data_IF_828168223166
#
_entry.id   IF_828168223166
#
_cell.length_a   1.000
_cell.length_b   1.000
_cell.length_c   1.000
_cell.angle_alpha   90.00
_cell.angle_beta   90.00
_cell.angle_gamma   90.00
#
_symmetry.space_group_name_H-M   'P 1'
#
loop_
_entity.id
_entity.type
_entity.pdbx_description
1 polymer ?
#
# COMPACT_ATOMS: atom_id res chain seq x y z
N UNK A 1 -18.36 -12.50 -8.28
CA UNK A 1 -18.91 -13.70 -7.48
C UNK A 1 -18.77 -13.27 -6.17
N UNK A 2 -19.77 -13.64 -5.29
CA UNK A 2 -19.36 -13.80 -3.86
C UNK A 2 -18.53 -14.24 -3.03
N UNK A 3 -17.21 -14.23 -2.25
CA UNK A 3 -16.30 -14.94 -1.99
C UNK A 3 -17.32 -15.23 -0.75
N UNK A 4 -17.13 -16.45 -0.21
CA UNK A 4 -17.40 -17.49 0.94
C UNK A 4 -17.00 -16.31 2.16
N UNK A 5 -17.56 -16.61 3.36
CA UNK A 5 -17.10 -16.56 4.57
C UNK A 5 -15.95 -17.07 4.71
N UNK A 6 -14.88 -16.28 4.44
CA UNK A 6 -13.51 -17.52 4.56
C UNK A 6 -13.64 -17.79 6.26
N UNK A 7 -13.68 -17.65 7.25
CA UNK A 7 -14.01 -18.66 8.43
C UNK A 7 -15.38 -19.19 8.32
N UNK A 8 -16.25 -19.47 7.53
CA UNK A 8 -16.69 -20.69 7.65
C UNK A 8 -17.67 -20.41 8.77
N UNK A 9 -18.24 -19.06 9.34
CA UNK A 9 -18.81 -18.63 9.99
C UNK A 9 -20.73 -18.26 9.38
N UNK A 10 -21.55 -19.80 9.43
CA UNK A 10 -22.41 -19.67 8.95
C UNK A 10 -23.39 -19.01 9.89
N UNK A 11 -24.71 -18.39 9.09
CA UNK A 11 -25.72 -17.65 10.07
C UNK A 11 -25.82 -18.64 11.48
N UNK A 12 -25.62 -17.64 12.68
CA UNK A 12 -26.40 -18.16 13.83
C UNK A 12 -27.67 -18.18 14.18
N UNK A 13 -28.47 -17.87 13.37
CA UNK A 13 -29.67 -18.41 13.14
C UNK A 13 -30.16 -19.08 12.86
N UNK A 14 -29.64 -19.21 11.15
CA UNK A 14 -30.06 -20.67 10.86
C UNK A 14 -28.94 -21.57 9.87
N UNK A 15 -28.20 -21.47 10.61
CA UNK A 15 -27.10 -22.64 9.99
C UNK A 15 -26.37 -22.24 9.12
N UNK A 16 -27.19 -21.33 7.40
CA UNK A 16 -26.88 -21.12 6.66
C UNK A 16 -25.61 -20.73 6.20
N UNK A 17 -25.26 -20.97 5.19
CA UNK A 17 -23.82 -19.98 4.41
C UNK A 17 -24.08 -18.92 4.49
N UNK A 18 -23.44 -17.76 4.40
CA UNK A 18 -23.65 -16.34 4.25
C UNK A 18 -21.78 -16.08 3.37
N UNK A 19 -22.48 -15.04 3.08
CA UNK A 19 -21.51 -14.16 1.74
C UNK A 19 -21.05 -13.16 2.62
N UNK A 20 -20.04 -12.30 2.55
CA UNK A 20 -19.62 -11.17 3.29
C UNK A 20 -19.12 -10.63 1.85
N UNK A 21 -19.61 -9.14 1.66
CA UNK A 21 -19.23 -8.19 1.22
C UNK A 21 -19.04 -6.68 1.39
N UNK A 22 -17.69 -6.63 0.64
CA UNK A 22 -16.83 -5.38 1.45
C UNK A 22 -17.79 -4.56 0.14
N UNK A 23 -17.46 -3.10 0.68
CA UNK A 23 -18.52 -1.68 -0.44
C UNK A 23 -17.48 -0.37 0.42
N UNK A 24 -16.50 -0.03 -0.42
CA UNK A 24 -15.98 1.58 -0.07
C UNK A 24 -17.08 2.39 -0.05
N UNK A 25 -17.44 3.44 0.62
CA UNK A 25 -18.17 4.81 0.45
C UNK A 25 -17.22 5.55 0.46
N UNK A 26 -16.31 5.88 0.94
CA UNK A 26 -15.02 7.03 1.25
C UNK A 26 -13.78 6.82 0.06
N UNK A 27 -13.40 7.59 -0.72
CA UNK A 27 -11.64 7.21 -1.02
C UNK A 27 -10.87 8.17 0.05
N UNK A 28 -10.43 7.78 0.81
CA UNK A 28 -9.06 8.89 1.41
C UNK A 28 -8.63 9.38 0.94
N UNK A 29 -8.04 11.29 0.85
CA UNK A 29 -7.08 11.81 0.03
C UNK A 29 -5.53 11.03 0.56
N UNK A 30 -5.53 10.24 1.37
CA UNK A 30 -4.05 8.93 1.23
C UNK A 30 -4.71 7.18 1.56
N UNK A 31 -4.51 6.80 0.90
CA UNK A 31 -4.47 5.24 1.21
C UNK A 31 -3.19 4.66 1.49
N UNK A 32 -3.22 3.86 2.85
CA UNK A 32 -2.37 3.15 3.02
C UNK A 32 -2.20 1.43 3.26
N UNK A 33 -1.54 0.97 2.70
CA UNK A 33 -2.17 -0.69 2.41
C UNK A 33 -1.13 -1.49 2.98
N UNK A 34 -1.25 -2.30 3.88
CA UNK A 34 -0.35 -3.13 4.53
C UNK A 34 -0.30 -4.56 3.95
N UNK A 35 0.86 -4.64 3.10
CA UNK A 35 1.29 -5.66 2.31
C UNK A 35 2.13 -6.88 3.35
N UNK A 36 2.42 -6.32 4.15
CA UNK A 36 3.02 -7.48 4.92
C UNK A 36 3.13 -9.11 5.16
N UNK A 37 3.75 -9.62 4.57
CA UNK A 37 3.63 -10.73 4.54
C UNK A 37 3.09 -11.68 3.14
N UNK A 38 2.66 -11.06 2.26
CA UNK A 38 2.21 -11.00 1.20
C UNK A 38 3.09 -10.60 -0.05
N UNK A 39 2.51 -11.07 -1.47
CA UNK A 39 3.48 -10.98 -2.71
C UNK A 39 3.15 -9.37 -3.37
N UNK A 40 2.39 -8.92 -2.93
CA UNK A 40 1.92 -7.80 -3.44
C UNK A 40 2.78 -6.75 -3.74
N UNK A 41 3.56 -6.57 -4.67
CA UNK A 41 4.29 -4.91 -5.10
C UNK A 41 3.70 -3.90 -5.15
N UNK A 42 4.86 -2.94 -5.18
CA UNK A 42 4.40 -1.57 -5.17
C UNK A 42 4.10 -1.22 -7.14
N UNK A 43 2.86 -0.78 -7.07
CA UNK A 43 2.06 -0.52 -8.67
C UNK A 43 2.10 0.98 -8.61
N UNK A 44 2.59 1.97 -9.72
CA UNK A 44 3.00 3.04 -10.01
C UNK A 44 1.31 3.54 -9.29
N UNK A 45 0.25 3.00 -10.05
CA UNK A 45 -0.91 3.48 -10.01
C UNK A 45 -1.93 2.73 -9.43
N UNK A 46 -2.97 2.52 -8.99
CA UNK A 46 -4.28 1.81 -8.50
C UNK A 46 -5.27 2.32 -8.29
N UNK A 47 -6.36 1.19 -8.65
CA UNK A 47 -7.78 1.54 -9.15
C UNK A 47 -9.14 1.38 -7.72
N UNK A 48 -9.15 2.09 -6.92
CA UNK A 48 -10.20 1.24 -6.00
C UNK A 48 -11.90 1.44 -6.22
N UNK A 49 -12.81 0.38 -6.15
CA UNK A 49 -14.09 0.70 -6.71
C UNK A 49 -14.48 2.08 -5.16
N UNK A 50 -15.37 2.93 -5.35
CA UNK A 50 -16.30 3.51 -3.81
C UNK A 50 -17.75 4.06 -4.70
N UNK A 51 -18.63 3.82 -4.10
CA UNK A 51 -19.92 3.60 -4.66
C UNK A 51 -20.12 3.32 -5.85
N UNK A 52 -18.76 1.86 -6.64
CA UNK A 52 -19.24 1.62 -7.60
C UNK A 52 -18.70 2.77 -9.03
N UNK A 53 -18.36 3.69 -8.64
CA UNK A 53 -16.50 4.58 -9.10
C UNK A 53 -15.65 4.38 -9.23
N UNK A 54 -14.81 4.31 -10.00
CA UNK A 54 -13.43 3.99 -10.11
C UNK A 54 -12.80 5.12 -9.29
N UNK A 55 -12.02 5.57 -8.25
CA UNK A 55 -11.17 6.15 -8.02
C UNK A 55 -9.68 5.95 -8.09
N UNK A 56 -8.87 6.93 -8.25
CA UNK A 56 -7.67 6.39 -8.99
C UNK A 56 -6.40 7.23 -8.16
N UNK A 57 -6.04 6.24 -7.60
CA UNK A 57 -4.39 6.67 -6.91
C UNK A 57 -3.24 6.48 -7.31
N UNK A 58 -2.46 7.14 -7.07
CA UNK A 58 -0.65 7.28 -7.37
C UNK A 58 -0.03 6.94 -6.24
N UNK A 59 1.35 6.26 -6.27
CA UNK A 59 2.05 5.39 -5.37
C UNK A 59 3.08 7.05 -4.95
N UNK A 60 2.88 7.35 -3.38
CA UNK A 60 3.84 8.10 -3.39
C UNK A 60 4.31 8.05 -1.77
N UNK A 61 4.51 6.50 -1.69
CA UNK A 61 5.88 5.79 -0.89
C UNK A 61 5.41 4.40 -0.27
N UNK A 62 6.94 3.80 0.08
CA UNK A 62 6.48 2.56 0.37
C UNK A 62 7.38 2.42 2.18
N UNK A 63 7.37 1.34 2.96
CA UNK A 63 7.88 1.25 3.91
C UNK A 63 8.78 -0.29 4.15
N UNK A 64 9.64 -0.50 4.35
CA UNK A 64 10.19 -2.09 4.58
C UNK A 64 10.28 -1.94 6.05
N UNK A 65 10.40 -3.13 6.79
CA UNK A 65 10.74 -3.42 7.73
C UNK A 65 11.64 -4.30 7.64
N UNK A 66 12.80 -4.34 8.41
CA UNK A 66 13.52 -5.14 8.48
C UNK A 66 14.83 -4.67 9.67
N UNK A 67 15.76 -5.93 10.19
CA UNK A 67 16.56 -5.55 11.18
C UNK A 67 16.49 -4.49 12.21
N UNK A 68 15.09 -4.55 12.90
CA UNK A 68 14.46 -3.23 13.86
C UNK A 68 14.28 -2.35 13.38
N UNK A 69 13.94 -2.05 12.24
CA UNK A 69 13.64 -0.52 12.15
C UNK A 69 13.08 -0.74 10.56
N UNK A 70 12.53 0.64 10.60
CA UNK A 70 11.92 1.14 9.18
C UNK A 70 12.76 1.93 8.20
N UNK A 71 12.74 1.07 7.05
CA UNK A 71 13.30 2.13 5.94
C UNK A 71 12.18 2.43 5.61
N UNK A 72 12.58 3.79 4.53
CA UNK A 72 11.06 4.50 3.77
C UNK A 72 11.67 4.80 2.26
N UNK A 73 10.90 4.89 1.45
CA UNK A 73 11.25 5.95 -0.11
C UNK A 73 9.92 6.46 -0.03
N UNK A 74 9.71 7.53 0.10
CA UNK A 74 8.41 8.61 -0.38
C UNK A 74 8.61 8.88 -2.17
N UNK A 75 8.38 9.46 -2.90
CA UNK A 75 8.12 10.02 -4.12
C UNK A 75 7.17 11.38 -4.48
N UNK A 76 7.86 11.89 -4.27
CA UNK A 76 7.54 13.56 -4.54
C UNK A 76 7.07 13.60 -5.98
N UNK A 77 6.42 15.31 -6.04
CA UNK A 77 5.69 15.77 -6.85
C UNK A 77 6.65 15.28 -8.68
N UNK A 78 7.43 15.99 -8.38
CA UNK A 78 8.19 15.70 -9.90
C UNK A 78 9.07 14.28 -10.38
N UNK A 79 8.13 13.03 -9.10
CA UNK A 79 8.32 11.79 -9.47
C UNK A 79 9.79 10.85 -9.18
N UNK A 80 10.31 12.11 -8.16
CA UNK A 80 11.71 11.74 -7.59
C UNK A 80 11.40 10.55 -6.18
N UNK A 81 11.93 10.03 -6.12
CA UNK A 81 12.45 8.91 -4.68
C UNK A 81 13.53 9.37 -4.00
N UNK A 82 12.70 9.57 -2.57
CA UNK A 82 13.59 9.98 -1.65
C UNK A 82 13.52 8.90 -0.52
N UNK A 83 15.15 8.37 0.01
CA UNK A 83 15.55 7.27 0.80
C UNK A 83 14.99 8.03 2.11
N UNK A 84 14.87 7.41 3.16
CA UNK A 84 15.37 7.72 4.63
C UNK A 84 14.92 6.05 5.47
N UNK A 85 15.97 5.75 6.26
CA UNK A 85 16.20 4.92 6.62
C UNK A 85 15.72 5.00 8.67
N UNK A 86 15.28 6.07 9.09
CA UNK A 86 14.61 6.49 10.16
C UNK A 86 15.89 6.62 11.20
N UNK A 87 17.22 5.83 11.04
CA UNK A 87 18.02 6.35 12.13
C UNK A 87 19.21 6.76 11.94
N UNK A 88 19.99 6.68 10.83
CA UNK A 88 21.29 6.94 10.58
C UNK A 88 20.76 8.36 9.57
N UNK A 89 19.54 9.22 9.11
CA UNK A 89 19.44 10.16 8.49
C UNK A 89 18.71 10.81 9.30
N UNK A 90 17.72 10.43 9.92
CA UNK A 90 17.15 11.00 11.28
C UNK A 90 15.90 11.85 10.28
N UNK A 91 16.08 13.02 10.35
CA UNK A 91 15.43 13.91 9.42
C UNK A 91 15.54 14.28 8.20
N UNK A 92 16.58 13.86 7.13
CA UNK A 92 17.44 14.53 6.49
C UNK A 92 16.56 12.75 5.20
N UNK A 93 16.73 12.93 3.86
CA UNK A 93 16.24 12.63 3.23
C UNK A 93 17.11 12.01 2.02
N UNK A 94 17.64 11.14 1.53
CA UNK A 94 18.69 11.32 -0.18
C UNK A 94 18.24 10.35 -1.04
N UNK A 95 17.97 11.66 -2.14
CA UNK A 95 17.68 11.29 -3.30
C UNK A 95 18.33 10.15 -4.15
N UNK A 96 17.22 9.24 -4.06
CA UNK A 96 17.62 7.99 -5.34
C UNK A 96 17.50 8.00 -6.68
N UNK A 97 16.73 8.89 -7.06
CA UNK A 97 16.54 9.32 -8.69
C UNK A 97 15.09 9.34 -8.87
N UNK A 98 14.55 9.24 -10.17
CA UNK A 98 13.17 8.92 -10.56
C UNK A 98 12.35 7.27 -10.47
N UNK A 99 11.10 7.75 -10.38
CA UNK A 99 10.62 6.82 -10.00
C UNK A 99 10.61 5.29 -10.67
N UNK A 100 10.90 5.70 -12.17
CA UNK A 100 10.74 4.17 -12.98
C UNK A 100 12.46 4.21 -13.48
N UNK A 101 13.50 4.31 -12.19
CA UNK A 101 14.91 4.19 -12.15
C UNK A 101 15.42 3.45 -10.70
N UNK A 102 14.45 3.90 -9.63
CA UNK A 102 14.54 3.53 -8.58
C UNK A 102 13.49 1.68 -8.12
N UNK A 103 14.60 0.69 -8.04
CA UNK A 103 13.55 -0.44 -7.68
C UNK A 103 12.80 -0.27 -5.95
N UNK A 104 11.74 0.34 -6.32
CA UNK A 104 10.84 0.18 -5.49
C UNK A 104 10.40 -1.18 -4.33
N UNK A 105 10.45 -2.36 -5.00
CA UNK A 105 10.41 -3.67 -4.62
C UNK A 105 10.83 -4.33 -3.67
N UNK A 106 12.24 -3.58 -3.45
CA UNK A 106 13.06 -4.04 -2.50
C UNK A 106 13.72 -2.88 -1.85
N UNK A 107 14.23 -3.24 -0.46
CA UNK A 107 15.12 -1.90 -0.01
C UNK A 107 16.43 -2.56 0.15
N UNK A 108 17.87 -1.81 0.07
CA UNK A 108 19.13 -1.85 -0.12
C UNK A 108 19.80 -3.59 0.50
N UNK A 109 18.96 -4.03 1.54
CA UNK A 109 18.77 -4.92 2.20
C UNK A 109 18.24 -6.30 1.63
N UNK A 110 17.47 -5.47 0.72
CA UNK A 110 16.67 -6.81 -0.35
C UNK A 110 15.35 -7.46 0.59
N UNK A 111 14.90 -6.43 1.69
CA UNK A 111 13.51 -6.77 2.44
C UNK A 111 12.38 -6.16 1.26
N UNK A 112 11.45 -7.25 1.26
CA UNK A 112 10.31 -6.69 0.61
C UNK A 112 9.11 -5.57 1.85
N UNK A 113 8.38 -4.60 0.89
CA UNK A 113 7.40 -4.10 1.34
C UNK A 113 7.03 -4.35 2.68
N UNK A 114 6.59 -3.58 3.29
CA UNK A 114 5.24 -4.10 4.69
C UNK A 114 3.82 -3.49 4.15
N UNK A 115 4.41 -1.79 3.88
CA UNK A 115 3.71 -0.73 3.79
C UNK A 115 3.18 0.03 2.38
N UNK A 116 2.43 0.27 1.28
CA UNK A 116 2.45 1.03 0.42
C UNK A 116 1.57 2.30 0.60
N UNK A 117 2.14 3.00 0.20
CA UNK A 117 1.11 4.40 0.43
C UNK A 117 0.72 4.86 -0.97
N UNK A 118 -0.44 5.52 -1.39
CA UNK A 118 -1.23 6.09 -2.13
C UNK A 118 -1.37 7.34 -2.34
N UNK A 119 -1.33 8.25 -3.46
CA UNK A 119 -2.25 9.45 -2.90
C UNK A 119 -3.10 9.47 -4.31
N UNK A 120 -4.73 9.68 -3.89
CA UNK A 120 -5.47 10.29 -4.61
C UNK A 120 -5.14 11.42 -5.85
N UNK A 121 -5.67 10.98 -7.07
CA UNK A 121 -4.78 11.88 -8.23
C UNK A 121 -5.52 13.10 -8.65
N UNK A 122 -6.55 13.05 -8.30
CA UNK A 122 -7.64 14.22 -8.11
C UNK A 122 -7.86 15.40 -6.80
N UNK A 123 -6.41 15.55 -6.50
CA UNK A 123 -5.87 16.45 -5.35
C UNK A 123 -4.69 17.30 -5.48
#
# INVERSE_FOLDING_TARGET
MPIPAGDGSGCEHCGLNTYKRYTHHVAPPILTVFVAHTTTTPNEGIQIAVDGHAVHYKIVGVMYYGHSHFTSRFVDEQRRVWYNDGIQLGRWSLLEGYINGVDMTRDSAGKKPDILKYRRVDL
#
